data_IF_441473098863
#
_entry.id   IF_441473098863
#
_cell.length_a   1.000
_cell.length_b   1.000
_cell.length_c   1.000
_cell.angle_alpha   90.00
_cell.angle_beta   90.00
_cell.angle_gamma   90.00
#
_symmetry.space_group_name_H-M   'P 1'
#
loop_
_entity.id
_entity.type
_entity.pdbx_description
1 polymer ?
#
# COMPACT_ATOMS: atom_id res chain seq x y z
N UNK A 1 -20.43 -0.72 31.14
CA UNK A 1 -19.32 0.01 29.78
C UNK A 1 -18.78 -0.13 28.86
N UNK A 2 -19.19 0.24 27.41
CA UNK A 2 -18.94 -0.53 26.42
C UNK A 2 -17.71 0.14 25.82
N UNK A 3 -17.08 -1.10 25.79
CA UNK A 3 -15.56 -0.45 25.14
C UNK A 3 -15.33 0.81 24.13
N UNK A 4 -14.59 1.83 23.65
CA UNK A 4 -14.90 2.72 22.86
C UNK A 4 -14.71 2.08 21.58
N UNK A 5 -16.11 2.28 20.55
CA UNK A 5 -15.53 1.71 19.52
C UNK A 5 -14.52 2.97 18.68
N UNK A 6 -13.13 2.11 18.67
CA UNK A 6 -12.28 2.20 18.11
C UNK A 6 -13.13 3.00 16.13
N UNK A 7 -13.54 3.63 16.13
CA UNK A 7 -14.34 4.09 14.31
C UNK A 7 -12.55 4.21 13.65
N UNK A 8 -12.21 3.48 13.55
CA UNK A 8 -10.69 3.54 12.69
C UNK A 8 -10.60 4.31 11.77
N UNK A 9 -11.13 5.39 11.50
CA UNK A 9 -11.20 6.42 10.32
C UNK A 9 -9.53 6.71 10.20
N UNK A 10 -8.86 6.68 9.25
CA UNK A 10 -7.52 6.45 8.90
C UNK A 10 -6.46 5.42 9.19
N UNK A 11 -6.63 4.26 9.66
CA UNK A 11 -5.81 3.22 9.72
C UNK A 11 -5.22 2.59 8.82
N UNK A 12 -4.25 2.06 8.64
CA UNK A 12 -3.78 1.64 7.62
C UNK A 12 -4.51 0.40 7.85
N UNK A 13 -4.49 -0.32 6.25
CA UNK A 13 -5.46 -1.70 6.32
C UNK A 13 -4.54 -2.32 5.08
N UNK A 14 -4.48 -3.80 6.00
CA UNK A 14 -3.92 -5.20 5.79
C UNK A 14 -4.54 -5.42 4.26
N UNK A 15 -3.67 -5.23 3.08
CA UNK A 15 -3.56 -5.98 1.78
C UNK A 15 -3.08 -7.04 1.56
N UNK A 16 -4.33 -8.04 0.83
CA UNK A 16 -3.89 -9.93 0.60
C UNK A 16 -3.35 -9.43 -0.92
N UNK A 17 -2.40 -10.21 -0.94
CA UNK A 17 -1.67 -10.65 -2.77
C UNK A 17 -1.80 -12.30 -2.68
N UNK A 18 -2.94 -12.62 -3.46
CA UNK A 18 -2.90 -14.07 -3.92
C UNK A 18 -2.41 -14.20 -5.22
N UNK A 19 -1.80 -13.53 -5.86
CA UNK A 19 -1.17 -13.81 -7.35
C UNK A 19 -0.59 -12.08 -8.16
N UNK A 20 -0.10 -13.03 -8.97
CA UNK A 20 -0.41 -11.45 -9.85
C UNK A 20 -1.35 -10.83 -10.28
N UNK A 21 -0.78 -10.00 -10.18
CA UNK A 21 -2.21 -8.76 -10.23
C UNK A 21 -2.57 -8.21 -12.13
N UNK A 22 -3.91 -8.29 -11.78
CA UNK A 22 -4.33 -8.16 -12.99
C UNK A 22 -4.38 -6.66 -13.26
N UNK A 23 -3.61 -6.37 -14.63
CA UNK A 23 -3.28 -4.94 -15.35
C UNK A 23 -4.01 -5.00 -16.31
N UNK A 24 -4.60 -4.19 -16.84
CA UNK A 24 -4.14 -3.86 -18.57
C UNK A 24 -3.37 -2.40 -19.15
N UNK A 25 -2.95 -2.48 -20.33
CA UNK A 25 -2.18 -1.29 -20.51
C UNK A 25 -2.75 0.28 -20.93
N UNK A 26 -3.65 0.54 -19.95
CA UNK A 26 -4.25 1.81 -19.73
C UNK A 26 -3.47 2.80 -19.17
N UNK A 27 -2.86 2.28 -18.51
CA UNK A 27 -1.83 3.35 -17.65
C UNK A 27 -0.48 2.90 -17.70
N UNK A 28 0.38 4.00 -17.18
CA UNK A 28 1.69 3.58 -17.27
C UNK A 28 1.64 2.99 -15.81
N UNK A 29 3.00 2.61 -14.89
CA UNK A 29 3.18 1.51 -13.86
C UNK A 29 2.65 2.45 -12.66
N UNK A 30 3.48 4.04 -12.67
CA UNK A 30 3.57 4.60 -11.72
C UNK A 30 2.16 5.45 -11.51
N UNK A 31 1.33 5.29 -12.57
CA UNK A 31 0.25 6.38 -12.83
C UNK A 31 -1.09 5.04 -12.27
N UNK A 32 -0.51 3.93 -12.38
CA UNK A 32 -1.47 2.63 -11.97
C UNK A 32 -1.19 2.72 -10.70
N UNK A 33 -0.46 2.72 -10.14
CA UNK A 33 0.47 2.75 -8.20
C UNK A 33 -0.45 3.77 -7.96
N UNK A 34 -0.57 5.04 -8.45
CA UNK A 34 -1.58 6.59 -7.89
C UNK A 34 -2.86 5.98 -7.99
N UNK A 35 -3.21 5.48 -8.89
CA UNK A 35 -4.39 5.35 -9.13
C UNK A 35 -5.41 3.86 -8.16
N UNK A 36 -4.63 3.08 -7.39
CA UNK A 36 -4.71 2.38 -6.87
C UNK A 36 -4.76 3.01 -5.04
N UNK A 37 -4.25 3.90 -4.90
CA UNK A 37 -4.50 4.89 -4.00
C UNK A 37 -5.88 5.38 -4.00
N UNK A 38 -5.77 6.23 -5.17
CA UNK A 38 -7.06 7.15 -5.37
C UNK A 38 -8.60 6.31 -5.02
N UNK A 39 -8.21 5.18 -5.71
CA UNK A 39 -9.66 3.64 -5.21
C UNK A 39 -9.81 3.29 -3.87
N UNK A 40 -8.40 3.43 -3.39
CA UNK A 40 -8.57 2.58 -1.40
C UNK A 40 -9.23 3.95 -0.99
N UNK A 41 -8.78 5.56 -1.27
CA UNK A 41 -9.36 6.36 -0.79
C UNK A 41 -10.68 7.00 -0.79
N UNK A 42 -11.39 6.50 -1.89
CA UNK A 42 -12.41 6.56 -2.13
C UNK A 42 -13.59 5.36 -1.62
N UNK A 43 -13.31 4.10 -2.01
CA UNK A 43 -13.65 3.04 -0.77
C UNK A 43 -14.04 2.92 0.50
N UNK A 44 -12.74 3.83 1.47
CA UNK A 44 -13.02 4.52 2.63
C UNK A 44 -13.91 5.33 2.67
N UNK A 45 -14.24 6.50 1.54
CA UNK A 45 -15.45 7.63 2.17
C UNK A 45 -16.96 6.92 2.11
N UNK A 46 -16.89 6.22 1.70
CA UNK A 46 -18.69 5.51 1.77
C UNK A 46 -18.80 4.73 3.23
N UNK A 47 -17.69 4.38 3.82
CA UNK A 47 -18.05 3.92 5.09
C UNK A 47 -18.10 4.81 6.67
N UNK A 48 -19.63 5.63 6.67
CA UNK A 48 -20.12 6.43 7.24
C UNK A 48 -21.09 7.15 6.70
N UNK A 49 -21.58 7.70 5.77
CA UNK A 49 -21.97 8.74 5.30
C UNK A 49 -21.57 10.34 5.55
N UNK A 50 -20.28 10.25 5.97
CA UNK A 50 -19.44 11.47 5.46
C UNK A 50 -18.52 11.38 3.80
N UNK A 51 -19.39 11.42 2.65
CA UNK A 51 -19.31 11.33 1.30
C UNK A 51 -17.76 12.04 1.58
N UNK A 52 -16.41 11.35 1.26
CA UNK A 52 -15.65 12.75 0.77
C UNK A 52 -15.55 12.76 -0.47
N UNK A 53 -16.24 13.94 -0.73
CA UNK A 53 -16.56 15.19 -1.86
C UNK A 53 -15.47 15.04 -2.81
N UNK A 54 -14.83 14.31 -3.23
CA UNK A 54 -13.81 14.20 -4.61
C UNK A 54 -14.98 15.05 -5.47
N UNK A 55 -14.84 16.56 -5.63
CA UNK A 55 -15.74 17.15 -6.78
C UNK A 55 -14.79 16.92 -7.86
N UNK A 56 -15.45 16.19 -8.96
CA UNK A 56 -15.31 16.13 -10.34
C UNK A 56 -15.26 17.55 -10.53
N UNK A 57 -14.17 18.34 -11.33
CA UNK A 57 -14.30 19.37 -12.04
C UNK A 57 -15.26 19.67 -13.23
N UNK A 58 -16.00 19.60 -13.03
CA UNK A 58 -17.32 19.90 -14.21
C UNK A 58 -17.72 21.19 -13.95
N UNK A 59 -17.13 22.09 -14.27
CA UNK A 59 -17.48 23.72 -14.14
C UNK A 59 -19.33 24.00 -14.42
N UNK A 60 -20.20 24.65 -13.49
CA UNK A 60 -20.05 25.79 -13.84
C UNK A 60 -21.43 26.49 -12.23
N UNK A 61 -20.96 27.52 -12.31
CA UNK A 61 -21.55 28.53 -10.91
C UNK A 61 -22.49 28.33 -10.81
N UNK A 62 -22.89 28.23 -9.44
CA UNK A 62 -24.00 29.40 -8.98
C UNK A 62 -23.71 29.10 -7.04
N UNK A 63 -23.77 30.65 -6.61
CA UNK A 63 -23.64 31.07 -5.72
C UNK A 63 -24.48 30.90 -4.54
N UNK A 64 -24.66 30.17 -3.46
CA UNK A 64 -24.99 31.11 -2.20
C UNK A 64 -24.38 30.75 -0.30
N UNK A 65 -24.32 31.91 0.20
CA UNK A 65 -23.85 31.82 0.88
C UNK A 65 -24.95 31.59 2.29
N UNK A 66 -23.84 31.40 3.79
CA UNK A 66 -24.42 31.39 4.99
C UNK A 66 -22.70 30.52 5.90
N UNK A 67 -22.01 30.70 6.58
CA UNK A 67 -21.89 31.70 7.55
C UNK A 67 -21.67 30.61 8.86
N UNK A 68 -20.62 29.78 9.61
CA UNK A 68 -20.43 29.52 9.97
C UNK A 68 -19.23 28.65 10.36
N UNK A 69 -18.13 29.22 11.67
CA UNK A 69 -16.97 29.20 11.66
C UNK A 69 -16.76 27.72 12.36
N UNK A 70 -15.84 27.10 10.76
CA UNK A 70 -14.68 26.09 11.32
C UNK A 70 -13.41 26.46 9.81
N UNK A 71 -12.37 27.08 10.03
CA UNK A 71 -11.65 27.28 9.16
C UNK A 71 -10.58 25.70 9.55
N UNK A 72 -11.12 24.50 9.06
CA UNK A 72 -10.52 23.73 8.87
C UNK A 72 -10.27 23.59 7.24
N UNK A 73 -8.96 24.32 6.84
CA UNK A 73 -8.85 24.94 5.49
C UNK A 73 -9.21 22.98 5.03
N UNK A 74 -9.78 23.05 4.09
CA UNK A 74 -10.14 21.85 2.81
C UNK A 74 -9.14 22.12 2.22
N UNK A 75 -7.82 20.91 2.38
CA UNK A 75 -7.13 20.00 1.69
C UNK A 75 -7.90 20.27 0.41
N UNK A 76 -7.54 20.65 -0.62
CA UNK A 76 -8.38 20.43 -2.29
C UNK A 76 -7.95 19.23 -2.79
N UNK A 77 -8.76 19.34 -3.55
CA UNK A 77 -8.37 17.56 -4.33
C UNK A 77 -7.20 17.47 -5.08
N UNK A 78 -6.90 18.62 -5.68
CA UNK A 78 -5.54 19.36 -6.06
C UNK A 78 -4.40 18.80 -4.87
N UNK A 79 -4.30 18.96 -3.99
CA UNK A 79 -3.48 19.05 -2.88
C UNK A 79 -3.39 17.05 -2.10
N UNK A 80 -4.43 16.25 -2.35
CA UNK A 80 -4.53 15.36 -1.91
C UNK A 80 -3.96 14.54 -3.38
N UNK A 81 -4.11 14.71 -4.44
CA UNK A 81 -3.64 14.06 -5.52
C UNK A 81 -2.01 14.15 -5.39
N UNK A 82 -1.54 15.38 -5.52
CA UNK A 82 -0.15 15.63 -5.13
C UNK A 82 0.65 14.94 -4.00
N UNK A 83 -0.21 14.31 -2.49
CA UNK A 83 0.99 13.87 -1.42
C UNK A 83 0.37 12.53 -2.26
N UNK A 84 -0.41 12.07 -2.92
CA UNK A 84 -1.00 10.58 -3.13
C UNK A 84 0.40 10.20 -4.08
N UNK A 85 0.89 11.17 -5.16
CA UNK A 85 1.76 10.79 -6.26
C UNK A 85 2.99 10.90 -5.42
N UNK A 86 3.44 11.75 -4.43
CA UNK A 86 4.70 11.46 -4.11
C UNK A 86 5.03 10.36 -3.38
N UNK A 87 3.89 9.53 -2.69
CA UNK A 87 4.14 8.54 -1.89
C UNK A 87 4.01 7.47 -2.85
N UNK A 88 3.09 7.62 -3.94
CA UNK A 88 3.56 6.37 -4.91
C UNK A 88 5.23 5.97 -5.59
N UNK A 89 5.78 7.58 -5.77
CA UNK A 89 6.77 7.67 -6.38
C UNK A 89 7.62 6.42 -5.32
N UNK A 90 7.53 7.52 -4.16
CA UNK A 90 8.74 6.68 -2.36
C UNK A 90 8.41 5.28 -2.45
N UNK A 91 7.06 5.21 -2.87
CA UNK A 91 6.75 3.51 -2.69
C UNK A 91 7.66 3.12 -3.68
N UNK A 92 7.40 3.12 -5.09
CA UNK A 92 7.60 2.43 -6.41
C UNK A 92 9.62 2.87 -5.96
N UNK A 93 10.02 3.73 -5.97
CA UNK A 93 11.70 3.73 -5.59
C UNK A 93 12.10 3.16 -4.32
N UNK A 94 11.56 2.56 -3.17
CA UNK A 94 11.70 1.69 -2.17
C UNK A 94 11.95 0.15 -2.52
N UNK A 95 10.57 -0.23 -3.70
CA UNK A 95 10.62 -1.48 -4.16
C UNK A 95 10.86 -1.43 -5.33
N UNK A 96 12.36 -0.82 -5.80
CA UNK A 96 13.56 -0.85 -6.68
C UNK A 96 13.26 -0.61 -8.38
N UNK A 97 11.96 -0.02 -8.61
CA UNK A 97 11.30 0.13 -9.41
C UNK A 97 12.35 1.28 -10.28
N UNK A 98 12.77 0.88 -11.49
CA UNK A 98 13.32 1.99 -12.12
C UNK A 98 12.62 2.83 -12.38
N UNK A 99 13.24 4.07 -12.91
CA UNK A 99 12.02 5.25 -13.86
C UNK A 99 11.81 4.62 -15.44
N UNK A 100 12.44 4.01 -16.14
CA UNK A 100 12.54 3.12 -17.02
C UNK A 100 10.83 2.43 -16.96
N UNK A 101 11.16 1.82 -15.97
CA UNK A 101 9.81 0.70 -15.46
C UNK A 101 8.50 1.23 -14.86
N UNK A 102 8.99 2.70 -14.47
CA UNK A 102 7.53 3.55 -13.99
C UNK A 102 7.06 4.12 -15.04
N UNK A 103 7.71 4.36 -16.23
CA UNK A 103 6.92 5.22 -17.08
C UNK A 103 6.80 3.90 -18.55
N UNK A 104 6.90 2.64 -17.79
CA UNK A 104 6.53 1.48 -19.09
C UNK A 104 5.25 1.17 -18.65
N UNK A 105 4.68 0.09 -19.86
CA UNK A 105 3.15 -0.37 -19.44
C UNK A 105 3.34 -1.66 -18.28
N UNK A 106 2.37 -1.71 -18.05
CA UNK A 106 2.51 -3.06 -16.80
C UNK A 106 2.59 -4.45 -17.66
N UNK A 107 2.44 -4.27 -19.01
CA UNK A 107 2.86 -5.62 -20.07
C UNK A 107 4.09 -5.97 -20.07
N UNK A 108 4.28 -4.46 -20.63
CA UNK A 108 6.51 -4.37 -20.69
C UNK A 108 7.43 -4.45 -19.77
N UNK A 109 6.84 -4.98 -18.41
CA UNK A 109 7.91 -5.13 -17.14
C UNK A 109 8.31 -6.86 -16.81
N UNK A 110 9.23 -7.21 -17.24
CA UNK A 110 9.77 -8.72 -16.35
C UNK A 110 8.89 -9.29 -15.37
N UNK A 111 8.51 -10.22 -15.19
CA UNK A 111 8.03 -11.07 -14.08
C UNK A 111 8.26 -10.65 -12.52
N UNK A 112 9.58 -9.90 -12.64
CA UNK A 112 9.84 -9.92 -11.19
C UNK A 112 9.27 -8.21 -11.24
N UNK A 113 9.81 -7.67 -11.55
CA UNK A 113 9.09 -6.44 -12.00
C UNK A 113 7.51 -6.44 -11.75
N UNK A 114 6.90 -7.25 -12.41
CA UNK A 114 5.33 -7.21 -11.91
C UNK A 114 4.86 -7.32 -11.03
N UNK A 115 5.56 -8.24 -10.34
CA UNK A 115 5.41 -8.35 -8.77
C UNK A 115 5.30 -7.20 -7.61
N UNK A 116 6.79 -6.75 -8.18
CA UNK A 116 7.11 -5.22 -7.25
C UNK A 116 6.05 -4.55 -7.68
N UNK A 117 5.64 -4.27 -8.86
CA UNK A 117 4.79 -3.11 -8.98
C UNK A 117 3.19 -3.41 -8.16
N UNK A 118 3.25 -4.88 -8.76
CA UNK A 118 1.85 -5.54 -7.15
C UNK A 118 2.07 -4.93 -6.17
N UNK A 119 2.95 -5.11 -5.32
CA UNK A 119 2.96 -4.73 -3.96
C UNK A 119 3.16 -3.66 -3.58
N UNK A 120 3.78 -2.47 -4.83
CA UNK A 120 3.49 -1.18 -4.99
C UNK A 120 2.19 -0.69 -4.72
N UNK A 121 0.99 -1.46 -5.92
CA UNK A 121 -0.27 -1.23 -5.33
C UNK A 121 -0.78 -1.34 -4.39
N UNK A 122 -0.34 -2.70 -3.61
CA UNK A 122 -1.09 -3.35 -2.40
C UNK A 122 -0.37 -2.15 -1.26
N UNK A 123 0.69 -1.19 -1.04
CA UNK A 123 1.29 -0.68 -0.27
C UNK A 123 0.37 0.82 -0.20
N UNK A 124 0.06 1.38 -1.35
CA UNK A 124 -0.95 2.63 -2.03
C UNK A 124 -1.80 2.02 -1.21
N UNK A 125 -3.16 0.92 -1.59
CA UNK A 125 -4.00 0.40 -1.22
C UNK A 125 -4.48 -0.03 0.39
N UNK A 126 -3.02 -0.04 1.21
CA UNK A 126 -3.32 -0.06 2.56
C UNK A 126 -2.91 1.67 3.43
N UNK A 127 -1.77 2.08 2.57
CA UNK A 127 -1.49 3.35 3.32
C UNK A 127 -2.69 4.83 2.68
N UNK A 128 -2.78 5.49 1.50
CA UNK A 128 -3.69 6.18 0.70
C UNK A 128 -4.85 6.51 1.49
N UNK A 129 -5.72 5.50 2.07
CA UNK A 129 -6.72 6.03 3.16
C UNK A 129 -6.10 6.62 4.33
N UNK A 130 -5.34 6.32 4.70
CA UNK A 130 -4.64 6.94 5.88
C UNK A 130 -4.26 8.37 6.03
N UNK A 131 -3.39 8.64 4.75
CA UNK A 131 -2.99 10.07 4.21
C UNK A 131 -4.20 10.89 4.30
N UNK A 132 -5.49 10.34 3.65
CA UNK A 132 -6.19 11.72 2.88
C UNK A 132 -6.95 12.02 4.08
N UNK A 133 -6.80 11.90 5.32
CA UNK A 133 -8.25 11.91 6.64
C UNK A 133 -7.10 12.58 7.36
N UNK A 134 -5.82 12.66 7.10
CA UNK A 134 -5.12 13.45 8.00
C UNK A 134 -3.66 14.59 7.59
N UNK A 135 -4.25 15.26 6.59
CA UNK A 135 -3.15 16.05 5.68
C UNK A 135 -1.98 16.83 6.26
N UNK A 136 -2.91 17.74 7.63
CA UNK A 136 -2.60 19.13 8.35
C UNK A 136 -1.16 18.64 9.18
N UNK A 137 -0.53 17.60 9.25
CA UNK A 137 0.73 17.65 9.85
C UNK A 137 0.78 17.13 11.08
N UNK A 138 -0.42 16.60 12.26
CA UNK A 138 -1.02 16.40 13.64
C UNK A 138 -0.17 14.87 13.42
N UNK A 139 0.84 14.37 12.63
CA UNK A 139 1.41 13.08 12.80
C UNK A 139 2.30 12.70 13.91
N UNK A 140 1.43 13.01 15.16
CA UNK A 140 2.59 13.27 16.27
C UNK A 140 2.96 11.54 16.83
N UNK A 141 2.81 10.96 16.01
CA UNK A 141 3.59 9.19 17.21
C UNK A 141 3.23 8.12 16.01
N UNK A 142 3.28 8.13 14.58
CA UNK A 142 3.33 6.82 13.99
C UNK A 142 3.48 6.99 12.56
N UNK A 143 4.42 6.11 12.14
CA UNK A 143 4.32 6.26 10.15
C UNK A 143 3.52 5.27 9.99
N UNK A 144 2.67 5.06 9.22
CA UNK A 144 1.81 4.20 8.72
C UNK A 144 2.35 3.13 7.92
N UNK A 145 3.40 2.61 7.82
CA UNK A 145 3.91 1.65 7.35
C UNK A 145 2.90 0.46 6.56
N UNK A 146 2.92 -0.13 5.60
CA UNK A 146 1.81 -0.35 4.71
C UNK A 146 2.32 -2.37 5.41
N UNK A 147 0.79 -2.83 5.29
CA UNK A 147 0.70 -3.91 5.74
C UNK A 147 -0.13 -4.59 4.52
N UNK A 148 1.05 -6.05 4.14
CA UNK A 148 1.34 -6.87 2.79
C UNK A 148 1.01 -8.25 3.74
N UNK A 149 -0.14 -8.70 3.50
CA UNK A 149 -0.27 -9.98 3.57
C UNK A 149 -0.03 -10.74 1.85
N UNK A 150 1.03 -11.68 2.00
CA UNK A 150 1.28 -12.46 0.47
C UNK A 150 1.07 -13.86 0.99
N UNK A 151 -0.17 -14.00 0.15
CA UNK A 151 -0.79 -15.45 0.26
C UNK A 151 -0.08 -16.56 -1.03
N UNK A 152 0.48 -17.32 -0.85
CA UNK A 152 1.74 -17.83 -1.93
C UNK A 152 2.02 -17.59 -3.23
N UNK A 153 2.38 -16.00 -2.93
CA UNK A 153 2.33 -15.33 -4.10
C UNK A 153 3.54 -15.74 -5.06
N UNK A 154 4.68 -16.74 -4.52
CA UNK A 154 5.61 -16.54 -5.21
C UNK A 154 5.73 -18.41 -5.35
N UNK A 155 4.46 -19.60 -4.91
CA UNK A 155 4.94 -20.86 -4.91
C UNK A 155 4.88 -21.45 -6.02
N UNK A 156 3.93 -20.50 -7.03
CA UNK A 156 3.96 -20.57 -8.43
C UNK A 156 5.75 -20.79 -9.05
N UNK A 157 6.36 -19.73 -8.49
CA UNK A 157 7.28 -18.97 -9.78
C UNK A 157 8.62 -19.59 -9.64
N UNK A 158 9.77 -19.46 -10.38
CA UNK A 158 10.83 -19.45 -10.18
C UNK A 158 11.81 -19.12 -9.32
N UNK A 159 12.35 -19.18 -8.38
CA UNK A 159 13.17 -19.11 -7.51
C UNK A 159 13.71 -17.69 -7.60
N UNK A 160 14.47 -17.93 -8.90
CA UNK A 160 14.94 -16.21 -9.36
C UNK A 160 14.33 -15.15 -9.38
N UNK A 161 12.90 -15.37 -9.50
CA UNK A 161 11.76 -14.39 -9.91
C UNK A 161 11.80 -13.66 -8.27
N UNK A 162 11.77 -14.51 -7.31
CA UNK A 162 11.21 -14.66 -5.59
C UNK A 162 12.67 -13.64 -5.37
N UNK A 163 14.00 -13.90 -5.50
CA UNK A 163 15.19 -13.67 -5.54
C UNK A 163 15.05 -12.31 -5.77
N UNK A 164 15.03 -11.73 -7.21
CA UNK A 164 14.58 -10.47 -7.68
C UNK A 164 14.10 -9.61 -6.98
N UNK A 165 13.04 -10.28 -6.44
CA UNK A 165 12.33 -9.15 -5.79
C UNK A 165 12.35 -9.01 -4.45
N UNK A 166 13.52 -9.69 -3.47
CA UNK A 166 14.05 -9.75 -2.36
C UNK A 166 14.49 -8.26 -1.74
N UNK A 167 15.39 -7.63 -2.63
CA UNK A 167 16.26 -6.10 -2.29
C UNK A 167 14.50 -5.61 -2.48
N UNK A 168 13.64 -5.36 -2.68
CA UNK A 168 12.70 -4.39 -2.74
C UNK A 168 12.06 -4.45 -1.63
N UNK A 169 11.92 -6.22 -1.30
CA UNK A 169 10.79 -6.20 0.24
C UNK A 169 11.53 -5.85 1.19
N UNK A 170 12.64 -6.13 1.00
CA UNK A 170 13.37 -6.06 2.14
C UNK A 170 13.48 -4.44 2.39
N UNK A 171 13.97 -3.46 1.53
CA UNK A 171 14.08 -2.09 2.06
C UNK A 171 12.68 -1.70 2.15
N UNK A 172 11.30 -2.36 1.89
CA UNK A 172 10.05 -1.80 2.06
C UNK A 172 9.72 -2.47 3.45
N UNK A 173 10.28 -3.62 4.69
CA UNK A 173 10.77 -3.85 5.73
C UNK A 173 11.59 -2.92 6.56
N UNK A 174 12.59 -2.68 6.09
CA UNK A 174 13.44 -2.09 6.57
C UNK A 174 12.89 -0.43 6.97
N UNK A 175 12.06 -0.09 5.97
CA UNK A 175 11.15 1.39 5.79
C UNK A 175 10.25 1.02 7.00
N UNK A 176 10.17 -0.07 7.68
CA UNK A 176 9.09 0.35 8.45
C UNK A 176 7.62 -0.78 7.99
N UNK A 177 7.95 -1.48 6.84
CA UNK A 177 6.67 -1.88 6.64
C UNK A 177 5.92 -3.35 7.20
N UNK A 178 5.37 -4.19 7.50
CA UNK A 178 4.91 -5.33 7.99
C UNK A 178 4.62 -5.94 6.55
N UNK A 179 5.24 -7.19 6.62
CA UNK A 179 5.16 -8.26 5.20
C UNK A 179 4.84 -9.43 6.36
N UNK A 180 3.93 -10.31 5.86
CA UNK A 180 3.46 -11.81 5.97
C UNK A 180 3.41 -12.18 5.03
N UNK A 181 4.00 -13.95 5.02
CA UNK A 181 3.62 -14.52 4.05
C UNK A 181 3.80 -15.67 4.48
N UNK A 182 2.50 -16.39 3.94
CA UNK A 182 2.00 -17.74 3.69
C UNK A 182 2.59 -18.29 2.20
N UNK A 183 3.64 -19.54 2.60
CA UNK A 183 4.48 -19.91 1.63
C UNK A 183 4.21 -21.29 1.89
N UNK A 184 4.88 -22.18 1.04
CA UNK A 184 4.84 -23.68 0.95
C UNK A 184 6.08 -23.70 0.40
N UNK A 185 6.81 -22.64 -0.06
CA UNK A 185 8.36 -22.29 -0.54
C UNK A 185 9.25 -21.35 0.59
N UNK A 186 9.51 -21.95 1.98
CA UNK A 186 10.10 -20.66 2.76
C UNK A 186 11.42 -20.28 2.44
N UNK A 187 12.10 -20.75 1.74
CA UNK A 187 13.07 -20.55 0.95
C UNK A 187 13.61 -19.29 0.13
N UNK A 188 12.30 -18.93 -0.44
CA UNK A 188 12.12 -17.92 -1.47
C UNK A 188 12.54 -16.23 -0.33
N UNK A 189 12.45 -16.64 0.95
CA UNK A 189 12.44 -15.34 2.34
C UNK A 189 13.53 -16.15 2.94
N UNK A 190 14.52 -16.62 2.71
CA UNK A 190 15.69 -16.92 3.29
C UNK A 190 16.37 -15.41 3.46
N UNK A 191 16.55 -15.21 5.22
CA UNK A 191 17.59 -13.93 5.09
C UNK A 191 16.56 -12.52 5.14
N UNK A 192 15.29 -12.70 5.10
CA UNK A 192 14.42 -11.57 4.84
C UNK A 192 13.73 -11.49 5.82
N UNK A 193 13.18 -12.94 6.45
CA UNK A 193 12.20 -12.94 7.82
C UNK A 193 13.00 -12.67 8.55
N UNK A 194 12.30 -12.16 9.66
CA UNK A 194 12.37 -11.86 10.98
C UNK A 194 11.85 -12.70 12.17
N UNK A 195 11.26 -13.62 11.42
CA UNK A 195 10.23 -14.62 12.34
C UNK A 195 9.63 -15.25 11.36
N UNK A 196 9.55 -17.09 11.62
CA UNK A 196 9.52 -17.69 10.53
C UNK A 196 8.66 -18.89 11.52
N UNK A 197 7.06 -18.98 10.98
CA UNK A 197 6.27 -19.56 11.69
C UNK A 197 5.74 -20.77 11.19
N UNK A 198 6.12 -22.49 11.73
CA UNK A 198 5.91 -23.55 10.65
C UNK A 198 4.28 -23.62 11.39
N UNK A 199 3.16 -24.18 10.18
CA UNK A 199 1.99 -24.73 11.02
C UNK A 199 1.54 -25.73 10.31
N UNK A 200 1.04 -26.70 11.30
CA UNK A 200 0.50 -27.58 10.50
C UNK A 200 -1.00 -28.43 11.42
N UNK A 201 -1.91 -28.82 10.50
CA UNK A 201 -3.04 -29.46 11.31
C UNK A 201 -3.64 -28.16 11.92
N UNK A 202 -3.43 -26.89 11.77
CA UNK A 202 -4.29 -25.90 12.46
C UNK A 202 -2.88 -25.58 13.77
N UNK A 203 -1.74 -25.93 14.06
CA UNK A 203 -1.01 -25.82 14.85
C UNK A 203 0.02 -25.15 14.87
N UNK A 204 0.65 -23.95 15.70
CA UNK A 204 2.26 -24.03 15.31
C UNK A 204 2.59 -24.88 15.92
N UNK A 205 4.00 -25.05 14.94
CA UNK A 205 4.60 -26.58 15.08
C UNK A 205 6.06 -25.78 15.78
N UNK A 206 6.60 -24.75 15.08
CA UNK A 206 7.71 -23.75 15.21
C UNK A 206 7.60 -22.05 15.01
N UNK A 207 8.39 -21.85 15.87
CA UNK A 207 8.51 -20.31 16.08
C UNK A 207 9.60 -20.09 15.95
N UNK A 208 10.44 -19.56 15.29
CA UNK A 208 11.81 -19.39 15.55
C UNK A 208 11.76 -17.83 14.66
N UNK A 209 12.60 -16.81 16.14
CA UNK A 209 12.60 -15.24 15.86
C UNK A 209 14.19 -15.48 14.81
N UNK A 210 14.44 -14.74 13.63
CA UNK A 210 15.61 -14.46 13.10
C UNK A 210 16.28 -13.29 13.61
N UNK A 211 17.12 -12.39 14.39
CA UNK A 211 17.86 -11.51 14.38
C UNK A 211 18.54 -11.10 13.11
N UNK A 212 17.55 -10.47 12.34
CA UNK A 212 18.30 -9.43 11.13
C UNK A 212 19.52 -8.82 11.75
N UNK A 213 20.26 -8.87 10.90
CA UNK A 213 21.63 -8.06 11.10
C UNK A 213 21.46 -6.72 11.24
N UNK A 214 21.32 -5.89 12.08
CA UNK A 214 21.19 -4.07 12.14
C UNK A 214 22.61 -3.58 11.29
N UNK A 215 22.39 -3.28 10.35
CA UNK A 215 23.06 -2.55 9.50
C UNK A 215 23.35 -0.90 9.57
#
# INVERSE_FOLDING_TARGET
MDPPRMTGVGMVRPVVLDGKPDFDDSLTVVERIIRAGLDAVRACGDVGGRKCRIIEEEGEGRRASSSGMRVHDKMTARDESTLLRILAEDVATLLTLTDEQRRSLPSELRPSSQYLFGIACACMRSMAPCVAVDPDGAWVDGVRYPIILMDELFDAEHPSIAENCGAGILNLIRAGGVVVSATHRPGHFRGMASRTITLSGGRVLTDERISLPVR
#
